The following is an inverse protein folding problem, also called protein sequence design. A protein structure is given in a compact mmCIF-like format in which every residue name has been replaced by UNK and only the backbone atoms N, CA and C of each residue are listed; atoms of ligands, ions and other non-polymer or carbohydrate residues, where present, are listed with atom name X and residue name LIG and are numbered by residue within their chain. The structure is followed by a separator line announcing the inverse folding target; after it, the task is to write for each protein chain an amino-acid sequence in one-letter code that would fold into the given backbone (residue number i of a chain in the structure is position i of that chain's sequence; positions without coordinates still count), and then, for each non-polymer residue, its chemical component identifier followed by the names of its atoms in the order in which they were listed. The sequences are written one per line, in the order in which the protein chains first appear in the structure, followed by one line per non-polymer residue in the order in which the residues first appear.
data_IF_129708967180
#
_entry.id   IF_129708967180
#
_cell.length_a   1.000
_cell.length_b   1.000
_cell.length_c   1.000
_cell.angle_alpha   90.00
_cell.angle_beta   90.00
_cell.angle_gamma   90.00
#
_symmetry.space_group_name_H-M   'P 1'
#
loop_
_entity.id
_entity.type
_entity.pdbx_description
1 polymer ?
#
# COMPACT_ATOMS: atom_id res chain seq x y z
N UNK A 1 34.91 -65.09 -27.72
CA UNK A 1 34.01 -63.87 -28.18
C UNK A 1 33.28 -63.36 -27.43
N UNK A 2 33.88 -62.81 -26.68
CA UNK A 2 33.49 -61.40 -26.01
C UNK A 2 32.53 -60.68 -25.48
N UNK A 3 31.38 -60.45 -25.78
CA UNK A 3 31.07 -58.63 -25.97
C UNK A 3 30.61 -59.00 -24.52
N UNK A 4 31.65 -56.96 -24.35
CA UNK A 4 31.28 -56.18 -23.60
C UNK A 4 30.30 -54.99 -23.77
N UNK A 5 29.07 -54.97 -23.59
CA UNK A 5 28.14 -54.09 -23.18
C UNK A 5 28.96 -53.11 -22.25
N UNK A 6 28.90 -51.67 -22.63
CA UNK A 6 29.05 -50.55 -21.41
C UNK A 6 27.50 -50.27 -20.64
N UNK A 7 27.55 -50.41 -19.10
CA UNK A 7 26.67 -50.08 -18.67
C UNK A 7 26.50 -48.50 -18.43
N UNK A 8 25.75 -48.18 -19.07
CA UNK A 8 25.62 -46.62 -18.94
C UNK A 8 24.85 -46.13 -17.76
N UNK A 9 25.56 -45.43 -17.04
CA UNK A 9 25.26 -45.30 -15.36
C UNK A 9 24.16 -43.72 -15.29
N UNK A 10 22.67 -44.43 -15.37
CA UNK A 10 22.16 -43.73 -15.02
C UNK A 10 22.03 -42.51 -13.82
N UNK A 11 23.15 -42.79 -13.07
CA UNK A 11 22.68 -41.60 -11.61
C UNK A 11 23.40 -40.39 -11.68
N UNK A 12 23.97 -40.20 -12.75
CA UNK A 12 24.60 -38.65 -13.14
C UNK A 12 23.97 -38.02 -13.41
N UNK A 13 22.63 -38.14 -14.31
CA UNK A 13 21.55 -37.62 -14.80
C UNK A 13 20.44 -37.18 -13.87
N UNK A 14 20.54 -37.98 -12.72
CA UNK A 14 19.19 -37.33 -11.94
C UNK A 14 19.91 -36.21 -11.03
N UNK A 15 21.50 -35.99 -10.57
CA UNK A 15 22.23 -35.21 -10.14
C UNK A 15 21.70 -33.51 -10.41
N UNK A 16 21.62 -33.74 -12.18
CA UNK A 16 21.85 -32.16 -13.25
C UNK A 16 20.30 -31.57 -13.29
N UNK A 17 19.16 -32.46 -12.29
CA UNK A 17 17.93 -32.18 -12.91
C UNK A 17 17.51 -31.42 -11.35
N UNK A 18 18.41 -31.53 -10.07
CA UNK A 18 17.78 -31.16 -9.09
C UNK A 18 18.33 -29.65 -8.71
N UNK A 19 19.66 -29.57 -9.51
CA UNK A 19 20.42 -28.06 -9.18
C UNK A 19 19.70 -26.94 -9.96
N UNK A 20 18.64 -27.43 -10.98
CA UNK A 20 18.07 -26.18 -11.96
C UNK A 20 16.74 -25.61 -11.31
N UNK A 21 16.22 -25.90 -10.14
CA UNK A 21 15.13 -26.02 -9.36
C UNK A 21 15.25 -24.73 -8.08
N UNK A 22 16.20 -24.32 -7.93
CA UNK A 22 16.62 -23.09 -6.83
C UNK A 22 17.13 -21.36 -7.23
N UNK A 23 16.88 -21.41 -8.67
CA UNK A 23 16.80 -20.01 -9.19
C UNK A 23 15.34 -19.67 -9.08
N UNK A 24 14.55 -19.81 -7.96
CA UNK A 24 13.21 -18.87 -8.23
C UNK A 24 14.02 -17.61 -7.35
N UNK A 25 13.63 -16.75 -8.51
CA UNK A 25 14.20 -15.31 -8.02
C UNK A 25 13.03 -15.12 -6.86
N UNK A 26 13.82 -14.73 -5.71
CA UNK A 26 12.60 -13.94 -4.94
C UNK A 26 12.68 -12.70 -5.93
N UNK A 27 11.24 -12.33 -6.58
CA UNK A 27 10.29 -11.34 -6.90
C UNK A 27 10.68 -10.96 -5.24
N UNK A 28 11.65 -9.23 -5.19
CA UNK A 28 11.55 -8.50 -3.90
C UNK A 28 9.73 -7.83 -3.71
N UNK A 29 9.32 -9.05 -2.52
CA UNK A 29 7.82 -8.90 -2.30
C UNK A 29 7.89 -7.05 -1.63
N UNK A 30 6.93 -6.29 -2.19
CA UNK A 30 6.69 -5.12 -1.69
C UNK A 30 6.79 -5.43 -0.21
N UNK A 31 7.46 -4.81 0.88
CA UNK A 31 7.47 -4.72 2.03
C UNK A 31 6.00 -4.08 2.73
N UNK A 32 5.67 -4.44 3.60
CA UNK A 32 4.68 -3.65 4.46
C UNK A 32 4.81 -4.26 5.98
N UNK A 33 5.12 -3.16 6.51
CA UNK A 33 5.26 -2.77 8.00
C UNK A 33 4.22 -2.72 8.67
N UNK A 34 3.60 -2.68 9.57
CA UNK A 34 2.11 -2.76 10.38
C UNK A 34 3.13 -1.34 11.30
N UNK A 35 3.07 -0.02 11.64
CA UNK A 35 3.08 0.84 12.50
C UNK A 35 2.64 1.10 13.88
N UNK A 36 1.34 0.74 13.49
CA UNK A 36 -0.06 0.96 14.60
C UNK A 36 -1.06 0.33 14.05
N UNK A 37 -1.89 -0.13 15.59
CA UNK A 37 -3.03 -0.79 15.34
C UNK A 37 -3.88 -0.66 16.84
N UNK A 38 -4.84 -0.03 16.78
CA UNK A 38 -5.72 0.51 17.71
C UNK A 38 -6.28 -0.88 18.44
N UNK A 39 -5.56 -1.51 19.77
CA UNK A 39 -6.29 -2.57 20.19
C UNK A 39 -7.55 -2.66 20.57
N UNK A 40 -8.32 -1.47 20.80
CA UNK A 40 -9.58 -1.77 21.03
C UNK A 40 -10.57 -1.23 19.84
N UNK A 41 -10.10 -1.13 18.69
CA UNK A 41 -10.58 -1.10 17.24
C UNK A 41 -11.09 -2.33 16.87
N UNK A 42 -12.27 -3.15 17.24
CA UNK A 42 -12.90 -4.36 16.40
C UNK A 42 -13.46 -4.54 15.47
N UNK A 43 -14.23 -3.67 14.75
CA UNK A 43 -14.64 -3.35 13.86
C UNK A 43 -14.37 -3.67 12.38
N UNK A 44 -15.50 -4.18 11.17
CA UNK A 44 -14.33 -3.97 10.23
C UNK A 44 -15.43 -3.05 9.19
N UNK A 45 -14.47 -2.18 8.67
CA UNK A 45 -15.29 -1.12 7.46
C UNK A 45 -15.61 -2.10 6.05
N UNK A 46 -16.81 -1.36 6.08
CA UNK A 46 -17.40 -1.53 4.57
C UNK A 46 -17.52 -0.81 3.31
N UNK A 47 -16.82 0.62 3.59
CA UNK A 47 -16.73 1.83 2.80
C UNK A 47 -15.95 2.51 3.15
N UNK A 48 -14.52 2.51 1.72
CA UNK A 48 -13.38 3.25 2.21
C UNK A 48 -13.31 4.62 1.77
N UNK A 49 -12.89 5.71 2.00
CA UNK A 49 -12.43 6.85 0.96
C UNK A 49 -11.54 6.89 0.69
N UNK A 50 -10.70 6.47 -0.24
CA UNK A 50 -9.09 6.46 -0.81
C UNK A 50 -8.36 8.06 -0.85
N UNK A 51 -7.49 8.17 -0.40
CA UNK A 51 -7.17 9.65 -0.46
C UNK A 51 -5.44 9.33 -0.71
N UNK A 52 -5.55 9.74 -1.89
CA UNK A 52 -4.01 9.49 -2.66
C UNK A 52 -3.11 11.48 -2.12
N UNK A 53 -2.06 11.36 -1.19
CA UNK A 53 -1.67 13.03 -0.77
C UNK A 53 -0.50 13.40 -2.15
N UNK A 54 -0.80 13.69 -3.04
CA UNK A 54 0.21 14.04 -4.01
C UNK A 54 0.07 15.31 -5.15
N UNK A 55 0.59 16.01 -5.72
CA UNK A 55 0.31 17.18 -6.26
C UNK A 55 0.24 16.91 -7.56
N UNK A 56 0.72 16.30 -8.21
CA UNK A 56 0.41 15.87 -9.57
C UNK A 56 -1.07 15.03 -9.19
N UNK A 57 -2.19 15.90 -9.83
CA UNK A 57 -3.35 15.23 -10.03
C UNK A 57 -3.90 14.00 -11.19
N UNK A 58 -2.84 13.32 -12.05
CA UNK A 58 -2.68 12.63 -12.40
C UNK A 58 -2.07 11.25 -12.10
N UNK A 59 -1.41 11.21 -11.05
CA UNK A 59 -0.57 10.14 -10.11
C UNK A 59 -1.32 9.80 -8.86
N UNK A 60 -2.19 11.12 -7.87
CA UNK A 60 -3.07 10.84 -7.25
C UNK A 60 -4.24 10.19 -8.10
N UNK A 61 -4.76 10.39 -8.55
CA UNK A 61 -5.71 9.95 -9.53
C UNK A 61 -5.94 8.59 -9.89
N UNK A 62 -4.63 8.42 -10.65
CA UNK A 62 -4.57 6.74 -10.75
C UNK A 62 -3.77 5.69 -9.58
N UNK A 63 -3.54 6.31 -8.43
CA UNK A 63 -3.19 5.57 -6.53
C UNK A 63 -4.53 5.79 -6.02
N UNK A 64 -5.21 6.56 -6.22
CA UNK A 64 -6.99 6.76 -5.43
C UNK A 64 -7.26 5.40 -5.97
N UNK A 65 -7.89 5.41 -7.60
CA UNK A 65 -8.54 4.46 -8.43
C UNK A 65 -8.22 3.30 -8.60
N UNK A 66 -7.08 2.77 -8.16
CA UNK A 66 -6.01 1.72 -8.19
C UNK A 66 -6.77 1.07 -6.70
N UNK A 67 -6.22 1.88 -6.02
CA UNK A 67 -6.30 1.03 -4.43
C UNK A 67 -7.75 1.08 -4.55
N UNK A 68 -9.15 1.63 -4.68
CA UNK A 68 -10.07 1.69 -4.48
C UNK A 68 -10.55 0.69 -5.51
N UNK A 69 -9.95 -0.12 -6.27
CA UNK A 69 -10.45 -1.45 -7.09
C UNK A 69 -9.94 -2.82 -6.93
N UNK A 70 -8.78 -2.10 -6.33
CA UNK A 70 -8.00 -3.42 -5.00
C UNK A 70 -9.19 -3.79 -4.35
N UNK A 71 -9.68 -2.68 -3.12
CA UNK A 71 -10.46 -3.12 -2.41
C UNK A 71 -11.51 -3.83 -2.79
N UNK A 72 -12.31 -3.21 -3.68
CA UNK A 72 -13.44 -3.63 -4.27
C UNK A 72 -13.43 -5.35 -4.61
N UNK A 73 -12.11 -5.60 -4.91
CA UNK A 73 -11.95 -6.90 -5.63
C UNK A 73 -12.09 -7.91 -4.04
N UNK A 74 -11.92 -7.16 -3.36
CA UNK A 74 -11.75 -8.44 -1.92
C UNK A 74 -13.25 -7.91 -1.33
N UNK A 75 -13.98 -7.44 -1.50
CA UNK A 75 -15.73 -7.14 -0.96
C UNK A 75 -16.17 -5.89 -0.70
N UNK A 76 -14.86 -5.06 0.12
CA UNK A 76 -15.08 -4.05 0.24
C UNK A 76 -14.80 -2.49 -0.57
N UNK A 77 -15.93 -1.63 -0.05
CA UNK A 77 -16.28 -0.41 -1.14
C UNK A 77 -15.43 0.44 -1.43
N UNK A 78 -14.27 0.52 -2.29
CA UNK A 78 -12.91 1.65 -2.22
C UNK A 78 -13.91 2.43 -2.95
N UNK A 79 -13.59 4.03 -2.68
CA UNK A 79 -14.50 5.23 -3.52
C UNK A 79 -12.62 6.28 -3.55
N UNK A 80 -12.44 6.73 -4.98
CA UNK A 80 -11.63 7.73 -4.83
C UNK A 80 -11.91 9.23 -4.17
N UNK A 81 -11.00 9.37 -3.69
CA UNK A 81 -11.51 11.26 -3.34
C UNK A 81 -11.41 12.04 -4.48
N UNK A 82 -10.68 12.37 -5.30
CA UNK A 82 -10.68 12.74 -6.50
C UNK A 82 -11.88 13.45 -6.91
N UNK A 83 -13.06 12.13 -7.18
CA UNK A 83 -14.46 12.80 -6.97
C UNK A 83 -15.05 13.65 -6.61
N UNK A 84 -14.35 14.33 -5.06
CA UNK A 84 -15.23 15.08 -4.55
C UNK A 84 -14.05 16.43 -3.96
N UNK A 85 -12.86 15.80 -4.22
CA UNK A 85 -11.42 16.82 -3.87
C UNK A 85 -10.81 16.96 -5.16
N UNK A 86 -10.65 17.98 -5.99
CA UNK A 86 -10.07 17.94 -7.38
C UNK A 86 -8.69 18.55 -7.56
N UNK A 87 -8.26 19.04 -6.29
CA UNK A 87 -7.07 19.84 -6.06
C UNK A 87 -6.21 19.22 -4.86
N UNK A 88 -4.99 19.63 -4.68
CA UNK A 88 -4.44 18.79 -4.06
C UNK A 88 -4.66 20.40 -2.55
N UNK A 89 -4.46 21.26 -3.05
CA UNK A 89 -5.07 22.58 -2.05
C UNK A 89 -6.37 22.37 -0.91
N UNK A 90 -7.36 21.13 -1.84
CA UNK A 90 -8.90 20.71 -1.37
C UNK A 90 -8.59 19.77 -0.05
N UNK A 91 -7.33 19.07 -0.23
CA UNK A 91 -7.21 18.40 1.07
C UNK A 91 -6.73 18.57 2.46
N UNK A 92 -7.94 19.18 3.37
CA UNK A 92 -7.86 19.79 4.61
C UNK A 92 -8.82 18.60 5.12
N UNK A 93 -8.59 18.52 6.69
CA UNK A 93 -9.27 17.50 7.43
C UNK A 93 -10.33 17.82 7.27
N UNK A 94 -10.86 19.39 7.24
CA UNK A 94 -12.61 19.32 7.01
C UNK A 94 -13.21 19.14 5.52
N UNK A 95 -12.20 19.92 4.30
CA UNK A 95 -13.15 18.94 3.30
C UNK A 95 -12.92 17.48 3.40
N UNK A 96 -12.48 16.46 3.93
CA UNK A 96 -11.96 15.30 3.73
C UNK A 96 -12.91 14.40 4.83
N UNK A 97 -13.38 15.02 5.94
CA UNK A 97 -14.75 14.69 6.71
C UNK A 97 -15.83 14.64 5.82
N UNK A 98 -16.11 16.12 5.30
CA UNK A 98 -17.20 16.64 4.25
C UNK A 98 -17.37 15.15 3.31
N UNK A 99 -16.46 15.35 2.16
CA UNK A 99 -16.31 14.53 1.65
C UNK A 99 -16.47 12.80 1.29
N UNK A 100 -15.80 11.79 3.03
CA UNK A 100 -15.90 11.00 3.54
C UNK A 100 -17.66 10.37 3.97
N UNK A 101 -18.08 11.80 4.53
CA UNK A 101 -19.79 11.65 4.87
C UNK A 101 -20.84 11.47 3.63
N UNK A 102 -20.08 12.81 2.65
CA UNK A 102 -20.99 12.60 1.70
C UNK A 102 -20.80 11.16 1.19
N UNK A 103 -19.78 10.60 1.02
CA UNK A 103 -19.88 9.63 -0.05
C UNK A 103 -19.88 7.99 0.86
N UNK A 104 -20.31 8.88 2.26
CA UNK A 104 -21.01 7.36 2.99
C UNK A 104 -20.11 6.42 3.59
N UNK A 105 -18.79 6.32 3.81
CA UNK A 105 -17.84 6.04 4.20
C UNK A 105 -17.77 5.96 5.62
N UNK A 106 -17.04 4.66 6.00
CA UNK A 106 -16.82 4.62 7.70
C UNK A 106 -15.51 4.69 7.89
N UNK A 107 -14.94 4.49 7.02
CA UNK A 107 -13.01 4.86 6.94
C UNK A 107 -12.66 5.85 5.67
N UNK A 108 -11.45 6.79 5.93
CA UNK A 108 -10.49 7.10 5.14
C UNK A 108 -9.53 6.46 5.28
N UNK A 109 -8.94 6.14 4.30
CA UNK A 109 -7.39 5.40 3.58
C UNK A 109 -6.50 6.38 3.04
N UNK A 110 -5.49 7.44 4.20
CA UNK A 110 -5.13 8.32 3.67
C UNK A 110 -3.12 7.27 3.04
N UNK A 111 -2.89 8.03 2.16
CA UNK A 111 -1.45 7.47 1.32
C UNK A 111 -0.29 8.45 1.40
N UNK A 112 0.29 8.72 1.61
CA UNK A 112 1.61 10.02 1.60
C UNK A 112 3.42 9.09 1.32
N UNK A 113 3.63 9.83 0.30
CA UNK A 113 4.66 9.58 0.54
C UNK A 113 5.75 9.63 1.49
N UNK A 114 6.56 9.32 2.50
CA UNK A 114 7.28 9.67 3.81
C UNK A 114 9.11 10.18 3.09
N UNK A 115 8.90 10.92 3.88
CA UNK A 115 10.78 10.96 4.27
C UNK A 115 10.89 10.39 5.39
N UNK A 116 12.04 10.20 5.62
CA UNK A 116 12.88 8.58 6.64
C UNK A 116 13.01 9.31 7.96
N UNK A 117 13.14 10.92 8.35
CA UNK A 117 13.82 11.56 9.20
C UNK A 117 13.07 11.45 10.67
N UNK A 118 11.68 11.92 10.47
CA UNK A 118 10.69 12.86 11.69
C UNK A 118 9.35 12.27 11.83
N UNK A 119 9.39 10.90 11.49
CA UNK A 119 7.81 10.50 12.51
C UNK A 119 7.83 9.40 13.49
N UNK A 120 7.52 9.70 14.51
CA UNK A 120 6.90 8.69 15.86
C UNK A 120 5.84 7.98 15.37
N UNK A 121 5.91 6.97 15.03
CA UNK A 121 5.25 5.64 14.56
C UNK A 121 4.60 5.50 15.34
N UNK A 122 4.24 5.90 16.65
CA UNK A 122 3.44 5.55 17.96
C UNK A 122 2.53 6.09 18.44
N UNK A 123 2.48 7.75 17.69
CA UNK A 123 2.00 8.67 18.15
C UNK A 123 0.29 8.50 18.19
N UNK A 124 -0.73 8.85 18.21
CA UNK A 124 -2.09 8.37 18.07
C UNK A 124 -2.60 9.94 17.62
N UNK A 125 -2.71 10.00 15.97
CA UNK A 125 -2.94 11.28 15.68
C UNK A 125 -4.77 11.19 14.88
N UNK A 126 -5.33 12.86 14.90
CA UNK A 126 -6.56 12.94 14.26
C UNK A 126 -6.21 13.33 12.58
N UNK A 127 -7.14 13.81 12.26
CA UNK A 127 -7.11 14.26 10.91
C UNK A 127 -6.44 15.17 10.84
N UNK A 128 -6.68 16.26 11.91
CA UNK A 128 -6.00 18.08 11.96
C UNK A 128 -4.86 17.75 12.28
N UNK A 129 -4.15 17.03 13.24
CA UNK A 129 -2.70 16.73 13.70
C UNK A 129 -2.30 15.50 12.03
N UNK A 130 -2.45 15.06 11.18
CA UNK A 130 -2.06 14.51 10.12
C UNK A 130 -2.28 15.93 9.26
N UNK A 131 -2.90 16.62 9.10
CA UNK A 131 -3.05 17.71 7.68
C UNK A 131 -1.93 18.83 8.23
N UNK A 132 -1.93 19.20 9.48
CA UNK A 132 -1.10 20.47 10.00
C UNK A 132 0.38 19.56 9.84
N UNK A 133 0.67 18.29 9.73
CA UNK A 133 2.37 17.67 9.95
C UNK A 133 2.18 17.95 8.41
N UNK A 134 1.48 17.22 7.66
CA UNK A 134 1.83 17.22 5.98
C UNK A 134 2.11 18.14 5.41
N UNK A 135 0.97 19.54 5.61
CA UNK A 135 1.74 20.49 5.16
C UNK A 135 3.38 21.26 5.37
N UNK A 136 4.20 20.95 6.03
CA UNK A 136 5.67 20.92 5.81
C UNK A 136 6.33 20.21 5.24
N UNK A 137 5.57 19.05 4.50
CA UNK A 137 6.37 18.13 3.54
C UNK A 137 6.05 17.54 2.34
N UNK A 138 5.53 19.05 1.76
CA UNK A 138 4.92 19.25 0.48
C UNK A 138 6.33 19.03 -0.38
N UNK A 139 7.30 18.71 -0.29
CA UNK A 139 8.33 19.25 -1.31
C UNK A 139 8.48 17.54 -1.71
N UNK A 140 8.84 17.64 -3.07
CA UNK A 140 9.01 16.28 -3.96
C UNK A 140 10.25 15.48 -3.56
N UNK A 141 10.01 14.25 -3.69
CA UNK A 141 11.02 13.54 -2.90
C UNK A 141 12.39 13.63 -4.04
N UNK A 142 13.49 13.36 -4.28
CA UNK A 142 14.25 13.16 -5.52
C UNK A 142 14.32 11.76 -5.70
N UNK A 143 13.77 11.40 -6.97
CA UNK A 143 13.59 9.91 -7.63
C UNK A 143 15.31 9.88 -8.07
N UNK A 144 15.41 8.25 -7.36
CA UNK A 144 16.71 8.08 -7.37
C UNK A 144 16.66 6.83 -8.85
N UNK A 145 17.36 6.71 -9.58
CA UNK A 145 17.26 5.72 -10.72
C UNK A 145 16.97 4.26 -10.64
N UNK A 146 16.33 3.94 -9.30
CA UNK A 146 16.03 3.10 -8.80
C UNK A 146 15.06 3.66 -8.07
N UNK A 147 13.39 3.21 -8.48
CA UNK A 147 12.27 3.47 -7.69
C UNK A 147 11.98 2.75 -6.57
N UNK A 148 12.37 3.20 -5.31
CA UNK A 148 12.08 2.56 -4.18
C UNK A 148 10.84 3.54 -3.20
N UNK A 149 9.90 3.33 -3.38
CA UNK A 149 8.85 4.39 -2.81
C UNK A 149 8.68 3.65 -1.50
N UNK A 150 8.57 4.81 -0.51
CA UNK A 150 8.30 4.33 0.81
C UNK A 150 6.83 5.20 1.03
N UNK A 151 6.39 4.57 1.43
CA UNK A 151 4.74 5.21 1.61
C UNK A 151 4.38 5.21 2.61
N UNK A 152 3.76 6.02 3.87
CA UNK A 152 2.38 5.52 5.12
C UNK A 152 0.97 5.73 4.56
N UNK A 153 0.43 4.82 4.85
CA UNK A 153 -0.92 4.53 4.84
C UNK A 153 -1.10 4.42 6.29
N UNK A 154 -2.35 5.38 6.64
CA UNK A 154 -3.19 5.55 7.93
C UNK A 154 -4.74 5.48 7.42
N UNK A 155 -5.54 4.46 8.01
CA UNK A 155 -6.68 4.42 8.21
C UNK A 155 -7.48 5.07 9.67
N UNK A 156 -8.27 6.20 8.98
CA UNK A 156 -9.14 6.86 10.35
C UNK A 156 -10.84 6.25 10.10
N UNK A 157 -11.39 6.48 11.19
CA UNK A 157 -12.81 6.27 11.43
C UNK A 157 -13.39 7.72 11.09
N UNK A 158 -14.26 7.23 10.45
CA UNK A 158 -15.13 8.74 10.07
C UNK A 158 -15.31 9.48 11.40
N UNK A 159 -16.43 8.44 11.95
CA UNK A 159 -17.38 8.82 13.33
C UNK A 159 -16.65 9.40 13.92
N UNK A 160 -15.17 9.18 14.50
CA UNK A 160 -14.33 9.43 15.82
C UNK A 160 -13.04 10.74 15.55
N UNK A 161 -13.04 10.33 13.41
CA UNK A 161 -11.86 10.92 13.71
C UNK A 161 -10.48 10.68 13.73
N UNK A 162 -10.69 9.10 14.77
CA UNK A 162 -9.35 8.54 14.95
C UNK A 162 -8.66 7.79 14.40
N UNK A 163 -7.47 7.62 14.14
CA UNK A 163 -6.57 6.61 13.61
C UNK A 163 -6.50 5.83 13.98
N UNK A 164 -7.05 4.53 13.28
CA UNK A 164 -7.31 3.10 14.16
C UNK A 164 -6.23 2.15 13.65
N UNK A 165 -5.92 2.37 12.50
CA UNK A 165 -4.39 1.82 11.40
C UNK A 165 -3.11 2.22 10.80
N UNK A 166 -2.04 1.96 10.86
CA UNK A 166 -1.26 2.90 10.31
C UNK A 166 -0.06 1.35 9.61
N UNK A 167 0.42 1.48 8.24
CA UNK A 167 1.61 0.71 8.08
C UNK A 167 2.39 1.69 7.11
N UNK A 168 3.47 1.31 6.53
CA UNK A 168 4.72 1.55 6.25
C UNK A 168 5.22 0.57 5.17
N UNK A 169 4.46 1.14 3.79
CA UNK A 169 5.24 0.17 2.25
C UNK A 169 6.38 0.23 1.66
N UNK A 170 7.36 -0.30 1.20
CA UNK A 170 8.01 -0.23 0.57
C UNK A 170 7.94 -1.19 -0.90
N UNK A 171 7.79 -0.06 -2.16
CA UNK A 171 7.59 -0.92 -3.55
C UNK A 171 8.79 -0.51 -4.17
N UNK A 172 9.69 -1.85 -5.04
CA UNK A 172 10.60 -1.82 -5.22
C UNK A 172 10.31 -2.09 -7.03
N UNK A 173 10.22 -0.93 -7.56
CA UNK A 173 9.70 -1.48 -9.39
C UNK A 173 10.98 -0.73 -9.98
N UNK A 174 11.74 -1.31 -10.73
CA UNK A 174 12.35 -0.76 -11.77
C UNK A 174 12.00 0.08 -12.98
N UNK A 175 10.82 0.00 -13.53
CA UNK A 175 10.46 0.57 -14.39
C UNK A 175 9.65 1.14 -14.81
N UNK A 176 8.81 1.40 -13.74
CA UNK A 176 7.06 2.21 -14.09
C UNK A 176 6.74 2.66 -12.77
N UNK A 177 6.21 3.70 -12.66
CA UNK A 177 5.19 4.36 -11.64
C UNK A 177 4.01 3.26 -11.23
N UNK A 178 3.24 2.74 -12.61
CA UNK A 178 2.37 1.84 -12.17
C UNK A 178 2.69 0.82 -11.58
N UNK A 179 3.66 0.07 -11.67
CA UNK A 179 3.92 -1.31 -10.94
C UNK A 179 3.76 -0.87 -9.78
N UNK A 180 4.66 0.10 -9.19
CA UNK A 180 4.79 0.38 -8.03
C UNK A 180 3.30 0.84 -7.05
N UNK A 181 2.66 1.76 -7.85
CA UNK A 181 1.21 1.92 -7.30
C UNK A 181 0.15 0.90 -7.07
N UNK A 182 0.27 -0.37 -8.38
CA UNK A 182 -0.13 -1.71 -8.44
C UNK A 182 0.24 -2.58 -7.32
N UNK A 183 1.37 -2.94 -7.25
CA UNK A 183 1.98 -3.61 -5.90
C UNK A 183 1.79 -2.47 -4.56
N UNK A 184 1.95 -1.52 -4.22
CA UNK A 184 1.19 -0.52 -2.83
C UNK A 184 -0.20 -1.66 -2.86
N UNK A 185 -1.12 -1.20 -3.57
CA UNK A 185 -2.47 -1.36 -3.97
C UNK A 185 -2.86 -3.06 -3.12
N UNK A 186 -2.23 -3.63 -3.73
CA UNK A 186 -2.54 -5.19 -3.35
C UNK A 186 -1.90 -5.54 -2.14
N UNK A 187 -0.61 -5.04 -1.45
CA UNK A 187 -0.05 -5.07 -0.16
C UNK A 187 -0.78 -4.52 0.94
N UNK A 188 -1.33 -3.24 1.04
CA UNK A 188 -1.86 -3.17 1.12
C UNK A 188 -3.93 -3.43 1.52
N UNK A 189 -4.00 -3.83 0.19
CA UNK A 189 -5.40 -4.32 0.75
C UNK A 189 -5.03 -5.73 1.74
N UNK A 190 -4.02 -6.89 1.43
CA UNK A 190 -3.89 -7.89 1.81
C UNK A 190 -3.59 -8.03 3.11
N UNK A 191 -2.67 -6.81 4.04
CA UNK A 191 -2.47 -5.94 5.49
C UNK A 191 -3.77 -5.80 5.92
N UNK A 192 -4.29 -4.84 5.47
CA UNK A 192 -5.71 -4.66 5.75
C UNK A 192 -7.05 -5.95 6.01
N UNK A 193 -6.92 -7.03 5.08
CA UNK A 193 -7.66 -8.15 5.00
C UNK A 193 -6.93 -8.76 6.37
N UNK A 194 -5.41 -9.18 6.82
CA UNK A 194 -4.48 -9.63 7.62
C UNK A 194 -5.01 -8.94 8.69
N UNK A 195 -5.20 -7.70 8.92
CA UNK A 195 -5.19 -7.32 10.26
C UNK A 195 -6.72 -7.26 10.66
N UNK A 196 -7.66 -8.00 9.83
CA UNK A 196 -8.96 -7.98 10.28
C UNK A 196 -9.92 -6.80 10.07
N UNK A 197 -9.19 -5.40 9.36
CA UNK A 197 -10.25 -4.37 9.47
C UNK A 197 -11.32 -4.31 8.02
N UNK A 198 -11.19 -5.81 7.07
CA UNK A 198 -11.76 -5.44 5.34
C UNK A 198 -12.17 -6.85 5.79
N UNK A 199 -13.19 -7.31 4.93
CA UNK A 199 -13.27 -8.58 4.71
C UNK A 199 -12.56 -9.61 3.90
#
# INVERSE_FOLDING_TARGET
MNRYQPLVEWSTLRRALLLGLLLARAAAADEVVKTYQDSAFDTKVSKILVVGVHEDFGTRGQFENTVARALRAVGTTGEASLYSLSSAGELTADNLVAAARKARADAVLVTRVVDVQTENPDATTTFTQYFQAYSKYADPLPVTTAYTVRVRTDLYIVATQQRVWAVESTAFEKQNLFGVIDGIAKALTAQLRKDGLIQ
#
